data_IF_127962385708
#
_entry.id   IF_127962385708
#
_cell.length_a   1.000
_cell.length_b   1.000
_cell.length_c   1.000
_cell.angle_alpha   90.00
_cell.angle_beta   90.00
_cell.angle_gamma   90.00
#
_symmetry.space_group_name_H-M   'P 1'
#
loop_
_entity.id
_entity.type
_entity.pdbx_description
1 polymer ?
#
# COMPACT_ATOMS: atom_id res chain seq x y z
N UNK A 1 11.40 3.88 53.26
CA UNK A 1 10.26 2.45 53.20
C UNK A 1 9.37 2.85 51.93
N UNK A 2 9.60 3.51 50.85
CA UNK A 2 8.31 3.93 49.47
C UNK A 2 9.60 3.20 48.39
N UNK A 3 10.62 3.44 48.08
CA UNK A 3 11.60 2.61 47.50
C UNK A 3 11.41 1.05 47.07
N UNK A 4 11.13 0.30 47.87
CA UNK A 4 10.65 -0.80 47.69
C UNK A 4 9.65 -1.34 47.58
N UNK A 5 8.74 -0.42 47.36
CA UNK A 5 7.55 -1.34 46.10
C UNK A 5 7.41 -1.14 45.21
N UNK A 6 7.70 0.11 44.68
CA UNK A 6 8.17 0.20 43.38
C UNK A 6 8.85 -1.02 42.34
N UNK A 7 9.84 -1.49 43.20
CA UNK A 7 10.65 -2.70 42.39
C UNK A 7 9.67 -3.98 42.84
N UNK A 8 8.94 -4.23 43.40
CA UNK A 8 7.91 -5.02 43.45
C UNK A 8 6.87 -4.98 42.59
N UNK A 9 5.81 -3.89 42.11
CA UNK A 9 5.56 -3.84 41.06
C UNK A 9 5.83 -3.87 40.25
N UNK A 10 7.53 -3.30 39.79
CA UNK A 10 7.57 -3.32 38.39
C UNK A 10 7.64 -4.97 38.40
N UNK A 11 8.76 -5.86 39.09
CA UNK A 11 8.46 -7.51 39.20
C UNK A 11 7.53 -8.46 38.61
N UNK A 12 6.65 -7.83 39.24
CA UNK A 12 5.13 -8.27 39.19
C UNK A 12 3.93 -8.07 37.60
N UNK A 13 4.84 -6.73 37.46
CA UNK A 13 4.36 -6.32 35.97
C UNK A 13 5.14 -7.29 34.91
N UNK A 14 6.96 -7.70 35.19
CA UNK A 14 7.47 -8.57 34.20
C UNK A 14 7.16 -9.55 34.79
N UNK A 15 6.01 -10.44 35.53
CA UNK A 15 5.57 -11.33 35.81
C UNK A 15 4.78 -11.91 35.03
N UNK A 16 3.86 -10.81 35.31
CA UNK A 16 2.11 -11.02 34.60
C UNK A 16 2.54 -11.40 32.61
N UNK A 17 3.58 -10.35 32.41
CA UNK A 17 3.63 -10.52 30.45
C UNK A 17 4.52 -11.86 30.19
N UNK A 18 4.62 -12.77 31.17
CA UNK A 18 5.90 -13.74 31.13
C UNK A 18 4.45 -14.99 31.10
N UNK A 19 3.30 -15.06 30.56
CA UNK A 19 2.20 -15.97 30.28
C UNK A 19 2.51 -16.08 28.98
N UNK A 20 3.59 -17.09 28.15
CA UNK A 20 3.82 -17.81 27.08
C UNK A 20 4.77 -19.03 27.70
N UNK A 21 4.32 -20.14 28.32
CA UNK A 21 5.51 -20.75 29.65
C UNK A 21 6.95 -21.42 28.83
N UNK A 22 7.37 -20.54 27.75
CA UNK A 22 8.26 -21.29 27.01
C UNK A 22 9.33 -20.47 26.20
N UNK A 23 10.42 -20.44 25.84
CA UNK A 23 11.53 -19.12 24.94
C UNK A 23 10.51 -20.05 23.68
N UNK A 24 10.80 -18.82 22.99
CA UNK A 24 10.45 -18.99 21.71
C UNK A 24 11.40 -19.96 20.71
N UNK A 25 10.79 -20.65 19.77
CA UNK A 25 11.68 -22.14 19.59
C UNK A 25 12.52 -21.51 18.60
N UNK A 26 12.72 -20.42 17.89
CA UNK A 26 14.08 -19.86 17.21
C UNK A 26 15.27 -19.37 18.69
N UNK A 27 14.80 -19.02 19.27
CA UNK A 27 15.67 -18.38 20.72
C UNK A 27 16.01 -19.96 21.64
N UNK A 28 15.15 -20.95 21.78
CA UNK A 28 15.32 -22.25 22.50
C UNK A 28 16.44 -23.23 22.06
N UNK A 29 16.51 -23.36 20.60
CA UNK A 29 17.46 -23.66 19.27
C UNK A 29 18.73 -23.14 19.59
N UNK A 30 18.80 -21.83 20.28
CA UNK A 30 20.33 -20.94 19.99
C UNK A 30 21.07 -22.12 21.11
N UNK A 31 22.50 -22.11 21.22
CA UNK A 31 23.82 -22.90 21.88
C UNK A 31 24.17 -21.78 22.72
N UNK A 32 23.02 -21.01 23.48
CA UNK A 32 23.27 -20.13 24.33
C UNK A 32 23.15 -20.33 26.13
N UNK A 33 23.49 -20.18 27.07
CA UNK A 33 22.94 -20.17 28.36
C UNK A 33 21.60 -19.83 28.86
N UNK A 34 21.19 -21.00 29.52
CA UNK A 34 19.46 -20.20 30.17
C UNK A 34 19.18 -19.06 29.94
N UNK A 35 20.08 -18.36 31.05
CA UNK A 35 19.90 -16.76 31.54
C UNK A 35 20.33 -15.28 29.99
N UNK A 36 21.26 -15.75 29.01
CA UNK A 36 21.22 -15.67 27.89
C UNK A 36 19.65 -15.86 27.07
N UNK A 37 19.17 -16.92 26.90
CA UNK A 37 18.04 -17.16 26.61
C UNK A 37 16.73 -16.52 26.91
N UNK A 38 16.58 -16.35 28.46
CA UNK A 38 15.52 -16.08 29.26
C UNK A 38 16.08 -14.35 28.63
N UNK A 39 17.29 -13.87 28.69
CA UNK A 39 17.97 -12.23 27.95
C UNK A 39 17.39 -11.83 26.50
N UNK A 40 17.10 -12.82 25.86
CA UNK A 40 16.60 -12.39 24.65
C UNK A 40 15.11 -12.62 24.18
N UNK A 41 15.12 -13.46 25.01
CA UNK A 41 13.22 -14.10 25.44
C UNK A 41 12.78 -12.44 25.91
N UNK A 42 12.77 -11.97 26.78
CA UNK A 42 12.65 -10.69 27.76
C UNK A 42 12.66 -9.81 26.95
N UNK A 43 14.09 -9.06 26.11
CA UNK A 43 14.33 -8.27 24.78
C UNK A 43 13.86 -8.48 23.96
N UNK A 44 12.88 -9.43 23.39
CA UNK A 44 12.11 -10.03 22.13
C UNK A 44 10.94 -9.83 22.60
N UNK A 45 10.46 -9.71 23.78
CA UNK A 45 8.68 -9.82 23.94
C UNK A 45 8.95 -8.48 24.30
N UNK A 46 10.19 -7.47 24.92
CA UNK A 46 9.88 -5.92 24.72
C UNK A 46 9.82 -4.99 23.52
N UNK A 47 10.83 -5.45 22.95
CA UNK A 47 10.74 -4.83 21.10
C UNK A 47 9.94 -5.55 20.25
N UNK A 48 9.18 -6.39 20.97
CA UNK A 48 7.93 -6.57 20.05
C UNK A 48 6.70 -5.95 20.56
N UNK A 49 6.27 -5.56 21.46
CA UNK A 49 5.48 -4.52 22.86
C UNK A 49 5.61 -3.19 22.63
N UNK A 50 7.17 -2.82 22.49
CA UNK A 50 7.22 -1.33 21.74
C UNK A 50 6.76 -1.37 20.17
N UNK A 51 7.70 -2.29 19.33
CA UNK A 51 6.79 -2.49 18.31
C UNK A 51 5.74 -2.32 18.28
N UNK A 52 4.40 -2.98 18.68
CA UNK A 52 3.04 -2.88 18.25
C UNK A 52 2.43 -1.71 18.89
N UNK A 53 2.86 -0.73 20.09
CA UNK A 53 2.54 0.45 20.35
C UNK A 53 3.02 1.46 19.42
N UNK A 54 4.38 1.62 18.78
CA UNK A 54 4.77 2.25 17.68
C UNK A 54 3.44 2.21 16.47
N UNK A 55 3.59 1.21 16.19
CA UNK A 55 2.54 0.46 15.21
C UNK A 55 0.77 1.62 15.38
N UNK A 56 0.34 1.36 16.34
CA UNK A 56 -0.74 1.67 17.31
C UNK A 56 -0.75 3.56 17.48
N UNK A 57 -0.03 3.86 17.68
CA UNK A 57 0.37 5.50 17.65
C UNK A 57 0.22 6.10 16.34
N UNK A 58 1.36 5.21 15.19
CA UNK A 58 1.18 5.94 13.80
C UNK A 58 -0.34 5.75 13.23
N UNK A 59 -0.80 4.47 13.54
CA UNK A 59 -1.98 4.74 13.00
C UNK A 59 -3.17 5.47 14.02
N UNK A 60 -3.31 6.25 14.63
CA UNK A 60 -4.19 6.44 15.10
C UNK A 60 -3.66 7.89 14.72
N UNK A 61 -2.71 8.58 14.48
CA UNK A 61 -1.95 9.43 13.79
C UNK A 61 -2.11 9.47 12.60
N UNK A 62 -2.31 8.40 11.68
CA UNK A 62 -2.71 8.52 10.37
C UNK A 62 -4.04 8.93 9.35
N UNK A 63 -4.96 9.42 10.75
CA UNK A 63 -6.30 9.43 10.43
C UNK A 63 -6.85 10.46 10.93
N UNK A 64 -7.93 11.35 9.86
CA UNK A 64 -8.08 10.99 8.38
C UNK A 64 -7.49 12.48 7.74
N UNK A 65 -7.39 11.72 6.49
CA UNK A 65 -7.43 12.53 5.44
C UNK A 65 -7.94 12.39 4.06
N UNK A 66 -9.25 13.46 4.61
CA UNK A 66 -9.80 13.42 3.84
C UNK A 66 -10.17 13.97 2.37
N UNK A 67 -9.05 14.85 2.23
CA UNK A 67 -9.09 15.44 0.77
C UNK A 67 -8.66 14.31 -0.23
N UNK A 68 -7.68 13.22 0.29
CA UNK A 68 -7.01 11.79 -0.41
C UNK A 68 -8.36 11.10 -0.85
N UNK A 69 -9.19 10.74 0.06
CA UNK A 69 -10.25 9.96 0.53
C UNK A 69 -11.60 9.94 -0.79
N UNK A 70 -11.40 11.66 -0.94
CA UNK A 70 -12.81 12.16 -2.05
C UNK A 70 -11.88 12.45 -2.92
N UNK A 71 -10.42 13.01 -3.60
CA UNK A 71 -9.98 12.49 -4.56
C UNK A 71 -10.21 11.24 -5.42
N UNK A 72 -9.49 10.34 -4.32
CA UNK A 72 -10.17 8.57 -4.95
C UNK A 72 -11.41 8.22 -5.66
N UNK A 73 -12.23 8.92 -4.51
CA UNK A 73 -14.13 8.57 -4.84
C UNK A 73 -14.09 8.93 -6.29
N UNK A 74 -13.78 10.57 -6.73
CA UNK A 74 -13.87 11.28 -8.01
C UNK A 74 -13.32 10.34 -9.80
N UNK A 75 -11.89 9.38 -8.95
CA UNK A 75 -11.34 8.68 -9.73
C UNK A 75 -12.02 7.66 -10.15
N UNK A 76 -12.33 6.78 -9.29
CA UNK A 76 -12.85 5.60 -9.29
C UNK A 76 -14.10 5.57 -10.16
N UNK A 77 -15.13 7.33 -10.07
CA UNK A 77 -16.28 7.40 -10.26
C UNK A 77 -15.81 7.06 -11.79
N UNK A 78 -14.69 8.14 -12.58
CA UNK A 78 -14.52 8.11 -13.69
C UNK A 78 -13.81 6.82 -14.13
N UNK A 79 -13.31 6.10 -13.49
CA UNK A 79 -13.03 4.64 -14.24
C UNK A 79 -14.16 3.90 -14.38
N UNK A 80 -15.45 4.17 -13.77
CA UNK A 80 -16.62 3.40 -13.39
C UNK A 80 -16.95 3.97 -14.87
N UNK A 81 -17.36 5.33 -15.27
CA UNK A 81 -18.45 5.68 -16.18
C UNK A 81 -17.27 5.75 -17.72
N UNK A 82 -16.04 5.79 -17.62
CA UNK A 82 -14.94 6.53 -18.79
C UNK A 82 -14.78 5.21 -19.68
N UNK A 83 -14.72 5.61 -21.28
CA UNK A 83 -14.60 4.49 -22.60
C UNK A 83 -13.34 3.49 -21.72
N UNK A 84 -13.56 2.22 -22.05
CA UNK A 84 -12.14 1.02 -21.24
C UNK A 84 -10.76 1.76 -22.15
N UNK A 85 -10.69 2.57 -23.35
CA UNK A 85 -9.21 2.96 -23.70
C UNK A 85 -8.97 4.03 -22.80
N UNK A 86 -9.44 4.83 -22.23
CA UNK A 86 -9.40 5.94 -21.80
C UNK A 86 -9.04 5.61 -20.45
N UNK A 87 -9.35 4.40 -19.68
CA UNK A 87 -8.50 4.15 -18.15
C UNK A 87 -7.26 3.84 -18.06
N UNK A 88 -6.31 3.30 -19.13
CA UNK A 88 -5.06 3.23 -18.52
C UNK A 88 -4.55 4.83 -18.68
N UNK A 89 -4.89 5.76 -19.35
CA UNK A 89 -4.84 7.41 -19.37
C UNK A 89 -5.14 7.74 -17.94
N UNK A 90 -6.53 7.63 -17.82
CA UNK A 90 -6.44 8.21 -16.34
C UNK A 90 -6.07 7.39 -15.09
N UNK A 91 -5.46 6.23 -15.23
CA UNK A 91 -4.45 5.18 -14.34
C UNK A 91 -3.39 6.32 -13.87
N UNK A 92 -2.41 6.18 -15.37
CA UNK A 92 -1.25 6.71 -15.36
C UNK A 92 -1.10 8.09 -15.54
N UNK A 93 -2.35 9.10 -15.28
CA UNK A 93 -2.31 10.47 -14.85
C UNK A 93 -2.25 10.74 -13.57
N UNK A 94 -3.60 9.88 -13.27
CA UNK A 94 -3.29 9.50 -11.30
C UNK A 94 -2.40 9.10 -10.77
N UNK A 95 -1.85 8.00 -11.34
CA UNK A 95 -0.39 7.78 -10.97
C UNK A 95 0.68 8.81 -10.59
N UNK A 96 1.00 9.26 -11.21
CA UNK A 96 1.91 10.64 -11.89
C UNK A 96 1.54 11.54 -10.90
N UNK A 97 0.23 12.55 -10.41
CA UNK A 97 0.34 13.12 -10.03
C UNK A 97 0.15 12.66 -8.33
N UNK A 98 0.09 11.46 -7.70
CA UNK A 98 0.12 11.35 -6.57
C UNK A 98 1.99 10.40 -6.26
N UNK A 99 2.12 10.29 -7.02
CA UNK A 99 3.76 10.13 -7.30
C UNK A 99 4.43 11.57 -6.89
N UNK A 100 4.21 12.11 -7.46
CA UNK A 100 4.42 13.59 -7.85
C UNK A 100 4.70 14.63 -6.38
N UNK A 101 3.03 14.11 -5.41
CA UNK A 101 2.87 14.94 -4.51
C UNK A 101 3.82 14.07 -3.25
N UNK A 102 3.76 12.82 -3.67
CA UNK A 102 4.55 12.22 -2.30
C UNK A 102 5.96 12.39 -2.53
N UNK A 103 6.64 12.35 -3.83
CA UNK A 103 8.27 13.24 -3.57
C UNK A 103 8.49 14.54 -3.42
N UNK A 104 7.33 14.89 -3.89
CA UNK A 104 7.28 16.65 -3.24
C UNK A 104 7.24 16.76 -1.44
N UNK A 105 6.56 16.10 -0.88
CA UNK A 105 6.49 15.90 0.27
C UNK A 105 7.70 14.87 1.12
N UNK A 106 8.33 13.92 0.46
CA UNK A 106 9.28 13.55 1.31
C UNK A 106 10.90 13.74 1.21
N UNK A 107 11.13 14.82 -0.07
CA UNK A 107 11.98 15.55 -0.68
C UNK A 107 12.59 16.53 0.10
N UNK A 108 13.67 16.46 1.11
CA UNK A 108 13.92 17.82 1.91
C UNK A 108 14.01 19.08 0.80
N UNK A 109 13.44 20.27 0.66
CA UNK A 109 13.91 21.54 0.59
C UNK A 109 15.10 21.45 -0.06
N UNK A 110 16.40 21.29 1.11
CA UNK A 110 17.95 21.56 1.10
C UNK A 110 18.61 20.74 0.64
N UNK A 111 17.96 20.13 -0.87
CA UNK A 111 18.66 19.30 -1.65
C UNK A 111 19.44 20.43 -2.53
N UNK A 112 20.91 19.63 -3.34
CA UNK A 112 21.15 20.62 -4.05
C UNK A 112 20.39 21.20 -5.32
N UNK A 113 20.15 22.25 -6.17
CA UNK A 113 19.54 22.68 -6.83
C UNK A 113 18.64 22.44 -6.48
N UNK A 114 17.60 22.36 -5.80
CA UNK A 114 16.25 22.64 -5.53
C UNK A 114 15.28 21.48 -5.84
N UNK A 115 14.37 21.26 -5.04
CA UNK A 115 13.36 20.05 -5.21
C UNK A 115 12.58 20.42 -6.50
N UNK A 116 12.73 21.99 -7.15
CA UNK A 116 11.68 21.91 -8.28
C UNK A 116 12.61 21.68 -9.52
N UNK A 117 14.32 21.62 -9.11
CA UNK A 117 15.04 21.28 -10.18
C UNK A 117 14.62 19.89 -10.19
N UNK A 118 14.62 19.08 -9.76
CA UNK A 118 14.47 17.61 -9.47
C UNK A 118 13.00 17.35 -10.46
N UNK A 119 12.23 17.51 -10.01
CA UNK A 119 10.74 17.53 -10.83
C UNK A 119 10.77 18.54 -12.47
N UNK A 120 11.62 19.43 -12.66
CA UNK A 120 11.30 19.93 -13.98
C UNK A 120 11.57 19.35 -14.86
N UNK A 121 10.96 19.92 -16.26
CA UNK A 121 10.83 18.93 -17.49
C UNK A 121 12.10 18.21 -17.65
N UNK A 122 13.39 18.89 -17.53
CA UNK A 122 14.34 17.65 -17.63
C UNK A 122 14.90 17.05 -16.42
N UNK A 123 14.55 17.20 -14.99
CA UNK A 123 15.12 17.31 -14.11
C UNK A 123 14.63 14.95 -13.89
N UNK A 124 15.86 14.51 -13.04
CA UNK A 124 15.43 13.19 -12.77
C UNK A 124 14.11 12.78 -12.24
N UNK A 125 13.01 13.49 -11.87
CA UNK A 125 11.91 13.00 -11.35
C UNK A 125 10.75 13.53 -12.29
N UNK A 126 11.06 14.15 -13.55
CA UNK A 126 10.35 14.62 -14.60
C UNK A 126 9.07 13.75 -15.32
N UNK A 127 9.51 12.42 -15.32
CA UNK A 127 8.54 11.79 -15.60
C UNK A 127 7.67 10.70 -14.77
N UNK A 128 6.62 9.97 -15.29
CA UNK A 128 6.39 8.90 -14.79
C UNK A 128 7.39 7.86 -14.52
N UNK A 129 7.68 7.04 -15.50
CA UNK A 129 8.57 6.22 -15.57
C UNK A 129 9.83 6.30 -14.51
N UNK A 130 10.26 7.64 -14.68
CA UNK A 130 11.69 8.09 -13.45
C UNK A 130 10.97 7.62 -11.52
N UNK A 131 9.57 8.22 -11.76
CA UNK A 131 9.23 8.14 -10.40
C UNK A 131 9.08 7.21 -10.05
N UNK A 132 8.46 5.95 -10.87
CA UNK A 132 8.31 4.80 -10.70
C UNK A 132 9.24 4.08 -10.17
N UNK A 133 10.78 4.33 -11.09
CA UNK A 133 11.92 3.74 -11.22
C UNK A 133 12.53 4.14 -9.38
N UNK A 134 12.66 5.76 -9.13
CA UNK A 134 12.96 5.98 -8.15
C UNK A 134 12.24 5.38 -6.52
N UNK A 135 11.23 5.74 -6.37
CA UNK A 135 10.29 4.90 -5.65
C UNK A 135 10.44 3.48 -5.22
N UNK A 136 10.45 2.55 -6.09
CA UNK A 136 11.32 1.02 -6.69
C UNK A 136 12.37 1.33 -6.15
N UNK A 137 13.57 1.67 -6.14
CA UNK A 137 14.56 1.95 -5.28
C UNK A 137 14.82 2.10 -4.03
N UNK A 138 14.38 3.06 -4.03
CA UNK A 138 14.05 3.78 -2.72
C UNK A 138 13.36 3.18 -1.36
N UNK A 139 12.20 1.62 -2.21
CA UNK A 139 11.44 1.21 -1.00
C UNK A 139 10.18 2.09 -0.95
N UNK A 140 9.79 2.86 -1.39
CA UNK A 140 8.57 3.96 -0.65
C UNK A 140 7.10 3.26 -1.42
N UNK A 141 7.24 2.57 -2.07
CA UNK A 141 5.51 1.67 -1.94
C UNK A 141 6.40 0.42 -2.59
N UNK A 142 4.98 -0.36 -2.08
CA UNK A 142 5.00 -1.74 -2.71
C UNK A 142 5.67 -2.23 -3.40
N UNK A 143 6.21 -2.57 -4.33
CA UNK A 143 6.82 -3.71 -5.30
C UNK A 143 6.18 -3.94 -6.59
N UNK A 144 5.13 -4.67 -6.14
CA UNK A 144 3.83 -5.18 -6.76
C UNK A 144 3.13 -4.17 -7.61
N UNK A 145 2.78 -2.75 -7.19
CA UNK A 145 2.06 -2.11 -6.85
C UNK A 145 2.88 -1.16 -8.50
N UNK A 146 4.08 -1.06 -7.78
CA UNK A 146 4.86 -0.19 -8.99
C UNK A 146 5.32 -0.69 -10.32
N UNK A 147 4.99 -2.56 -10.11
CA UNK A 147 5.24 -3.05 -11.68
C UNK A 147 3.92 -2.41 -12.11
N UNK A 148 2.54 -3.17 -11.73
CA UNK A 148 1.61 -2.60 -12.34
C UNK A 148 1.23 -1.37 -12.81
N UNK A 149 2.10 -0.03 -12.28
CA UNK A 149 1.66 1.14 -12.81
C UNK A 149 2.89 1.41 -13.98
N UNK A 150 4.03 0.27 -13.77
CA UNK A 150 4.84 0.27 -15.02
C UNK A 150 4.31 -0.27 -16.38
N UNK A 151 3.55 -1.25 -16.09
CA UNK A 151 2.55 -1.86 -17.24
C UNK A 151 1.31 -0.88 -18.03
N UNK A 152 1.09 -0.04 -17.22
CA UNK A 152 -0.57 0.56 -16.91
C UNK A 152 0.20 2.00 -17.98
N UNK A 153 1.49 2.10 -17.62
CA UNK A 153 2.45 3.46 -18.24
C UNK A 153 3.04 2.86 -19.59
N UNK A 154 2.88 1.61 -20.16
CA UNK A 154 3.39 1.02 -20.94
C UNK A 154 2.20 1.04 -22.13
N UNK A 155 1.58 0.62 -21.62
CA UNK A 155 0.16 0.70 -22.38
C UNK A 155 -0.50 1.86 -22.97
N UNK A 156 -0.19 2.61 -21.63
CA UNK A 156 -0.90 4.31 -22.12
C UNK A 156 0.19 4.84 -23.03
N UNK A 157 1.27 4.98 -22.94
CA UNK A 157 2.18 5.06 -24.20
C UNK A 157 2.04 4.15 -25.28
N UNK A 158 1.43 3.13 -25.73
CA UNK A 158 1.16 2.41 -26.81
C UNK A 158 0.02 3.08 -27.43
N UNK A 159 -1.18 3.28 -26.03
CA UNK A 159 -2.44 4.34 -26.93
C UNK A 159 -1.97 5.36 -27.23
N UNK A 160 -1.08 6.32 -26.98
CA UNK A 160 -0.78 7.68 -27.18
C UNK A 160 -0.47 7.51 -28.48
N UNK A 161 0.52 6.70 -29.32
CA UNK A 161 1.37 6.35 -30.30
C UNK A 161 1.10 5.71 -31.27
N UNK A 162 -0.08 5.00 -31.11
CA UNK A 162 -1.04 3.69 -32.32
C UNK A 162 -1.91 4.30 -32.19
N UNK A 163 -2.73 4.47 -33.73
CA UNK A 163 -4.16 4.63 -33.53
C UNK A 163 -5.38 3.46 -33.91
N UNK A 164 -4.20 2.41 -34.18
CA UNK A 164 -4.72 1.01 -34.50
C UNK A 164 -5.70 0.29 -33.13
N UNK A 165 -6.95 0.43 -32.96
CA UNK A 165 -7.93 -0.08 -32.20
C UNK A 165 -7.58 -1.58 -31.91
N UNK A 166 -7.78 -2.30 -32.52
CA UNK A 166 -7.64 -3.34 -32.71
C UNK A 166 -6.50 -4.26 -32.25
N UNK A 167 -5.18 -3.48 -32.12
CA UNK A 167 -3.65 -3.93 -31.68
C UNK A 167 -3.93 -3.63 -30.45
N UNK A 168 -5.08 -2.41 -30.06
CA UNK A 168 -4.68 -2.09 -28.67
C UNK A 168 -5.81 -2.76 -27.63
N UNK A 169 -6.87 -3.06 -27.73
CA UNK A 169 -7.93 -4.52 -27.26
C UNK A 169 -6.93 -5.37 -27.54
N UNK A 170 -6.05 -6.39 -28.12
CA UNK A 170 -5.33 -7.31 -28.25
C UNK A 170 -3.98 -7.19 -26.94
N UNK A 171 -3.62 -5.90 -26.94
CA UNK A 171 -2.52 -5.25 -26.14
C UNK A 171 -2.96 -5.73 -24.48
N UNK A 172 -4.23 -5.07 -24.40
CA UNK A 172 -4.83 -4.79 -23.12
C UNK A 172 -5.61 -5.82 -23.09
N UNK A 173 -6.26 -7.09 -22.99
CA UNK A 173 -6.24 -8.48 -23.40
C UNK A 173 -5.37 -8.95 -22.87
N UNK A 174 -3.46 -9.10 -23.57
CA UNK A 174 -2.78 -9.80 -22.80
C UNK A 174 -2.30 -9.10 -22.14
N UNK A 175 -2.29 -7.73 -21.60
CA UNK A 175 -2.02 -7.43 -20.44
C UNK A 175 -2.63 -8.04 -19.21
N UNK A 176 -4.07 -7.97 -19.38
CA UNK A 176 -5.15 -8.61 -18.31
C UNK A 176 -5.15 -10.07 -18.28
N UNK A 177 -4.63 -10.83 -18.88
CA UNK A 177 -4.60 -12.04 -18.94
C UNK A 177 -3.23 -12.71 -18.36
N UNK A 178 -2.62 -12.25 -19.08
CA UNK A 178 -0.80 -12.33 -18.78
C UNK A 178 0.07 -11.83 -18.02
N UNK A 179 -0.16 -10.97 -18.14
CA UNK A 179 0.58 -9.44 -17.16
C UNK A 179 0.22 -9.25 -16.18
N UNK A 180 -0.89 -8.99 -15.41
CA UNK A 180 -1.44 -8.62 -14.25
C UNK A 180 -1.64 -9.43 -13.19
N UNK A 181 -1.54 -9.10 -12.18
CA UNK A 181 -2.08 -9.94 -11.12
C UNK A 181 -3.51 -9.95 -10.75
N UNK A 182 -4.41 -11.01 -10.80
CA UNK A 182 -5.89 -11.41 -10.89
C UNK A 182 -6.29 -10.94 -9.88
N UNK A 183 -5.99 -10.10 -9.11
CA UNK A 183 -6.37 -9.88 -7.66
C UNK A 183 -7.81 -10.00 -7.53
N UNK A 184 -8.77 -9.61 -8.14
CA UNK A 184 -10.62 -9.73 -8.17
C UNK A 184 -10.63 -11.23 -8.31
N UNK A 185 -9.76 -12.36 -8.03
CA UNK A 185 -10.27 -13.77 -7.39
C UNK A 185 -10.09 -14.05 -5.73
N UNK A 186 -9.45 -12.73 -5.33
CA UNK A 186 -9.23 -12.54 -4.17
C UNK A 186 -10.38 -11.58 -3.41
N UNK A 187 -11.74 -11.13 -4.22
CA UNK A 187 -12.47 -9.82 -3.45
C UNK A 187 -13.57 -10.94 -3.67
N UNK A 188 -13.93 -11.50 -3.52
CA UNK A 188 -14.84 -12.12 -3.47
C UNK A 188 -15.02 -12.48 -1.93
N UNK A 189 -15.79 -11.90 -1.03
CA UNK A 189 -15.45 -12.80 0.49
C UNK A 189 -17.57 -13.09 0.71
N UNK A 190 -18.10 -13.34 -0.13
CA UNK A 190 -19.57 -13.72 -0.05
C UNK A 190 -20.37 -12.98 0.45
N UNK A 191 -20.10 -11.92 1.40
CA UNK A 191 -20.61 -11.20 1.78
C UNK A 191 -20.48 -9.17 1.07
N UNK A 192 -19.60 -8.64 1.31
CA UNK A 192 -19.78 -7.60 0.24
C UNK A 192 -19.65 -7.41 -0.88
N UNK A 193 -18.93 -8.73 -1.85
CA UNK A 193 -19.06 -9.24 -3.51
C UNK A 193 -19.11 -10.67 -3.13
N UNK A 194 -19.56 -11.03 -3.90
CA UNK A 194 -20.40 -12.54 -4.61
C UNK A 194 -18.77 -13.41 -4.66
N UNK A 195 -18.74 -14.22 -3.98
CA UNK A 195 -17.82 -15.82 -4.18
C UNK A 195 -17.84 -15.73 -6.30
N UNK A 196 -16.64 -15.57 -6.83
CA UNK A 196 -16.28 -15.61 -7.80
C UNK A 196 -17.24 -14.93 -8.74
N UNK A 197 -17.51 -13.82 -8.27
CA UNK A 197 -18.06 -12.31 -9.26
C UNK A 197 -17.43 -12.62 -10.58
N UNK A 198 -15.95 -12.17 -10.00
CA UNK A 198 -15.37 -12.29 -11.53
C UNK A 198 -15.08 -13.03 -13.01
N UNK A 199 -16.02 -14.47 -12.25
CA UNK A 199 -16.08 -15.45 -13.54
C UNK A 199 -16.96 -15.09 -14.64
N UNK A 200 -17.90 -14.48 -14.22
CA UNK A 200 -19.05 -13.57 -15.19
C UNK A 200 -19.00 -12.82 -15.96
N UNK A 201 -17.48 -11.86 -15.42
CA UNK A 201 -16.96 -10.58 -16.32
C UNK A 201 -16.09 -10.69 -17.44
N UNK A 202 -16.61 -9.24 -18.03
CA UNK A 202 -15.77 -9.36 -19.26
C UNK A 202 -14.31 -9.08 -19.04
N UNK A 203 -13.32 -9.66 -19.67
CA UNK A 203 -11.87 -8.71 -19.52
C UNK A 203 -11.60 -7.38 -18.94
N UNK A 204 -12.27 -6.81 -20.18
CA UNK A 204 -12.46 -5.02 -19.76
C UNK A 204 -12.92 -4.32 -18.58
N UNK A 205 -14.07 -5.02 -17.92
CA UNK A 205 -14.36 -4.98 -16.59
C UNK A 205 -13.83 -5.43 -15.69
N UNK A 206 -13.32 -6.50 -15.76
CA UNK A 206 -11.43 -7.31 -15.26
C UNK A 206 -10.75 -6.05 -14.51
N UNK A 207 -10.62 -5.65 -15.68
CA UNK A 207 -9.38 -4.33 -15.88
C UNK A 207 -9.78 -2.68 -15.42
N UNK A 208 -11.57 -3.01 -15.51
CA UNK A 208 -12.01 -1.71 -14.55
C UNK A 208 -11.58 -1.61 -12.95
N UNK A 209 -12.36 -2.90 -12.58
CA UNK A 209 -12.18 -3.51 -10.92
C UNK A 209 -10.47 -3.22 -10.64
N UNK A 210 -9.32 -3.87 -11.03
CA UNK A 210 -8.28 -3.69 -11.12
C UNK A 210 -7.46 -2.25 -11.10
N UNK A 211 -8.20 -1.60 -11.96
CA UNK A 211 -7.27 0.19 -12.28
C UNK A 211 -8.09 0.23 -10.93
N UNK A 212 -9.42 0.48 -10.41
CA UNK A 212 -10.17 1.08 -9.19
C UNK A 212 -9.41 0.60 -7.81
N UNK A 213 -9.05 -0.51 -7.41
CA UNK A 213 -8.56 -1.02 -6.28
C UNK A 213 -7.43 -0.45 -6.69
N UNK A 214 -5.84 -0.80 -7.45
CA UNK A 214 -4.71 -0.42 -8.08
C UNK A 214 -4.73 0.88 -7.31
N UNK A 215 -5.74 1.70 -7.75
CA UNK A 215 -5.31 3.04 -7.94
C UNK A 215 -5.96 3.45 -6.19
N UNK A 216 -7.03 3.06 -5.57
CA UNK A 216 -6.96 2.95 -3.78
C UNK A 216 -5.79 2.90 -3.25
N UNK A 217 -5.26 1.57 -4.12
CA UNK A 217 -4.21 1.45 -3.03
C UNK A 217 -2.99 2.08 -3.11
N UNK A 218 -2.48 3.08 -4.66
CA UNK A 218 -1.74 4.02 -4.67
C UNK A 218 -2.26 5.58 -3.79
N UNK A 219 -3.22 5.87 -3.68
CA UNK A 219 -3.85 6.68 -2.81
C UNK A 219 -3.43 6.19 -1.32
N UNK A 220 -3.52 5.24 -1.08
CA UNK A 220 -3.35 5.07 0.16
C UNK A 220 -2.08 4.74 0.93
N UNK A 221 -0.69 4.33 -0.16
CA UNK A 221 0.18 3.93 0.15
C UNK A 221 1.23 4.60 0.26
N UNK A 222 0.64 5.60 -1.21
CA UNK A 222 1.60 6.92 -1.45
C UNK A 222 1.59 8.16 -0.04
N UNK A 223 0.43 8.14 0.50
CA UNK A 223 0.27 8.58 1.88
C UNK A 223 0.88 8.17 2.63
N UNK A 224 1.04 6.98 3.32
CA UNK A 224 1.28 6.34 4.20
C UNK A 224 2.93 5.59 4.36
N UNK A 225 3.01 5.21 3.53
CA UNK A 225 4.14 4.19 3.54
C UNK A 225 5.22 4.99 3.73
N UNK A 226 5.88 5.73 2.91
CA UNK A 226 6.98 6.36 3.92
C UNK A 226 6.88 6.85 4.84
N UNK A 227 5.95 7.48 5.38
CA UNK A 227 5.89 8.05 7.07
C UNK A 227 6.09 6.38 7.42
N UNK A 228 5.53 5.54 7.39
CA UNK A 228 5.68 3.79 8.84
C UNK A 228 6.87 3.80 8.32
N UNK A 229 8.00 4.36 6.89
CA UNK A 229 9.16 3.84 7.10
C UNK A 229 9.99 4.59 8.05
N UNK A 230 9.90 5.84 8.10
CA UNK A 230 10.72 7.17 8.84
C UNK A 230 10.25 7.03 10.20
N UNK A 231 9.23 6.33 10.61
CA UNK A 231 8.66 5.90 12.23
C UNK A 231 9.67 4.82 12.15
N UNK A 232 10.59 3.78 11.24
CA UNK A 232 11.24 2.63 11.95
C UNK A 232 10.05 1.52 11.84
N UNK A 233 8.64 1.37 10.85
CA UNK A 233 7.81 0.43 11.45
C UNK A 233 7.84 -0.07 9.99
N UNK A 234 8.22 -1.44 9.80
CA UNK A 234 7.55 -2.40 8.43
C UNK A 234 6.03 -2.07 7.71
N UNK A 235 6.19 -1.40 6.43
CA UNK A 235 4.97 -0.14 6.15
C UNK A 235 3.61 -1.47 5.81
N UNK A 236 4.12 -3.06 5.68
CA UNK A 236 2.85 -3.90 5.53
C UNK A 236 2.54 -4.43 6.66
N UNK A 237 3.29 -4.33 7.77
CA UNK A 237 2.33 -4.03 9.14
C UNK A 237 1.65 -3.03 9.43
N UNK A 238 2.36 -2.17 9.28
CA UNK A 238 1.55 -0.88 10.10
C UNK A 238 0.09 -0.67 8.85
N UNK A 239 0.23 -0.63 7.50
CA UNK A 239 -0.64 -0.12 7.16
C UNK A 239 -1.81 -1.54 6.41
N UNK A 240 -1.66 -3.04 6.61
CA UNK A 240 -1.96 -4.14 6.39
C UNK A 240 -2.17 -5.17 7.59
N UNK A 241 -2.05 -4.21 9.05
CA UNK A 241 -2.10 -5.05 9.82
C UNK A 241 -3.19 -5.17 10.57
N UNK A 242 -3.64 -5.61 11.50
CA UNK A 242 -4.98 -5.86 12.52
C UNK A 242 -5.24 -4.54 12.49
N UNK A 243 -4.64 -3.54 13.14
CA UNK A 243 -4.96 -2.29 13.25
C UNK A 243 -4.71 -0.84 12.46
N UNK A 244 -5.28 -1.84 10.55
CA UNK A 244 -5.14 -0.69 9.85
C UNK A 244 -5.89 0.95 10.22
N UNK A 245 -5.10 1.60 9.44
CA UNK A 245 -5.56 3.14 9.39
C UNK A 245 -6.52 2.99 8.68
N UNK A 246 -7.40 4.14 9.25
CA UNK A 246 -9.03 4.47 9.27
C UNK A 246 -9.14 4.41 7.80
N UNK A 247 -8.40 4.93 6.96
CA UNK A 247 -8.06 5.42 5.34
C UNK A 247 -8.49 4.37 4.88
N UNK A 248 -7.70 2.69 5.40
CA UNK A 248 -8.17 1.85 4.42
C UNK A 248 -9.86 1.40 3.99
N UNK A 249 -10.16 1.53 5.19
CA UNK A 249 -11.69 1.27 5.07
C UNK A 249 -12.61 1.96 4.55
N UNK A 250 -12.17 3.36 4.23
CA UNK A 250 -12.39 4.38 3.53
C UNK A 250 -12.40 4.02 1.79
N UNK A 251 -11.16 3.92 1.18
CA UNK A 251 -11.11 3.25 0.47
C UNK A 251 -11.59 2.40 0.00
N UNK A 252 -11.37 1.23 0.82
CA UNK A 252 -11.65 0.15 0.58
C UNK A 252 -13.67 -0.05 0.27
N UNK A 253 -13.84 0.70 0.74
CA UNK A 253 -15.89 1.06 0.89
C UNK A 253 -16.55 1.53 -0.63
N UNK A 254 -15.17 2.32 -1.04
CA UNK A 254 -15.36 3.10 -2.72
C UNK A 254 -14.80 1.90 -3.76
N UNK A 255 -13.73 1.46 -3.26
CA UNK A 255 -13.46 0.57 -4.21
C UNK A 255 -14.63 -0.72 -4.74
N UNK A 256 -15.55 -1.13 -3.34
CA UNK A 256 -16.25 -2.38 -3.31
C UNK A 256 -17.92 -1.31 -3.84
N UNK A 257 -18.38 -0.49 -3.71
CA UNK A 257 -19.12 0.36 -4.41
C UNK A 257 -19.03 0.03 -6.02
N UNK A 258 -17.48 0.90 -6.21
CA UNK A 258 -16.80 0.89 -7.76
C UNK A 258 -17.25 -0.50 -8.27
N UNK A 259 -16.57 -1.55 -7.66
CA UNK A 259 -16.71 -2.91 -8.10
C UNK A 259 -18.12 -3.69 -8.32
N UNK A 260 -18.99 -3.23 -7.29
CA UNK A 260 -20.93 -3.70 -7.89
C UNK A 260 -21.44 -2.81 -8.87
N UNK A 261 -20.78 -1.60 -8.87
CA UNK A 261 -21.04 -1.25 -10.36
C UNK A 261 -20.62 -1.31 -11.65
N UNK A 262 -19.34 -1.59 -11.56
CA UNK A 262 -18.96 -2.58 -12.88
C UNK A 262 -19.40 -3.70 -13.29
N UNK A 263 -19.43 -4.51 -11.88
CA UNK A 263 -19.90 -6.28 -12.30
C UNK A 263 -21.62 -6.38 -11.99
N UNK A 264 -22.31 -5.14 -12.02
CA UNK A 264 -23.59 -5.47 -12.16
C UNK A 264 -24.40 -5.81 -11.06
N UNK A 265 -23.76 -5.42 -9.72
CA UNK A 265 -24.39 -6.51 -8.37
C UNK A 265 -25.29 -5.39 -7.57
#
# INVERSE_FOLDING_TARGET
MQLSIYTAELAVYITLGIMNNGLDPDIAAMKLSDAEKWGLQVYGNYSRAFGEHRVKEFVEQASPFEAEVTLFEQIAGLVVSEEARVIPVIAAAYADDRLEEMFKREIPDGVPGGRSALMSGFGPLARLSQRLQMAFAFGWLSKDLLIEFDHIRKIRNDLSHKWDVELLVRKMNEFIEEKQTPFEEQLGDGVRLPENFHESMQPVDRFRVRAVWMLGRLTYEARLWVPAIKAGIAPKKALYGPNAPVMLRAIAAISVKATREIACL
#
